data_IF_796126833589
#
_entry.id   IF_796126833589
#
_cell.length_a   1.000
_cell.length_b   1.000
_cell.length_c   1.000
_cell.angle_alpha   90.00
_cell.angle_beta   90.00
_cell.angle_gamma   90.00
#
_symmetry.space_group_name_H-M   'P 1'
#
loop_
_entity.id
_entity.type
_entity.pdbx_description
1 polymer ?
#
# COMPACT_ATOMS: atom_id res chain seq x y z
N UNK A 1 -10.39 29.17 6.45
CA UNK A 1 -9.33 28.50 5.02
C UNK A 1 -10.47 28.20 3.74
N UNK A 2 -10.32 29.12 2.95
CA UNK A 2 -11.12 28.93 2.03
C UNK A 2 -11.42 27.71 1.19
N UNK A 3 -12.32 26.89 0.76
CA UNK A 3 -12.30 25.73 -0.10
C UNK A 3 -11.53 25.88 -1.47
N UNK A 4 -11.04 27.17 -1.69
CA UNK A 4 -10.38 27.19 -3.06
C UNK A 4 -9.15 27.34 -3.23
N UNK A 5 -8.49 27.17 -1.87
CA UNK A 5 -6.95 26.83 -1.71
C UNK A 5 -6.95 25.30 -1.26
N UNK A 6 -7.71 24.39 -1.04
CA UNK A 6 -7.48 23.23 -1.03
C UNK A 6 -7.66 22.44 -2.78
N UNK A 7 -8.15 23.32 -3.62
CA UNK A 7 -8.25 22.55 -4.73
C UNK A 7 -6.79 23.20 -5.83
N UNK A 8 -6.22 24.01 -5.30
CA UNK A 8 -4.75 24.79 -5.95
C UNK A 8 -3.67 23.94 -5.33
N UNK A 9 -3.58 23.21 -4.21
CA UNK A 9 -3.09 22.26 -4.02
C UNK A 9 -3.07 20.61 -4.22
N UNK A 10 -3.74 20.52 -5.88
CA UNK A 10 -3.47 19.57 -6.23
C UNK A 10 -2.05 19.53 -6.74
N UNK A 11 -0.69 19.07 -6.17
CA UNK A 11 0.38 19.06 -6.95
C UNK A 11 0.81 18.33 -7.77
N UNK A 12 1.56 18.56 -8.42
CA UNK A 12 1.80 17.75 -9.90
C UNK A 12 1.77 16.05 -9.32
N UNK A 13 1.32 15.24 -10.64
CA UNK A 13 0.83 14.10 -10.01
C UNK A 13 1.90 13.30 -9.63
N UNK A 14 3.57 14.00 -9.62
CA UNK A 14 4.21 12.65 -8.47
C UNK A 14 4.31 13.71 -7.21
N UNK A 15 4.12 14.21 -6.81
CA UNK A 15 4.27 14.77 -5.65
C UNK A 15 2.40 14.41 -5.05
N UNK A 16 1.53 13.83 -5.47
CA UNK A 16 0.48 13.79 -4.89
C UNK A 16 0.55 11.31 -5.05
N UNK A 17 1.47 11.17 -5.42
CA UNK A 17 1.44 10.14 -5.12
C UNK A 17 2.76 9.33 -4.17
N UNK A 18 3.16 10.28 -3.34
CA UNK A 18 4.55 9.86 -2.36
C UNK A 18 3.19 10.74 -1.06
N UNK A 19 2.72 9.65 -0.21
CA UNK A 19 1.67 9.46 0.97
C UNK A 19 2.37 8.70 1.72
N UNK A 20 2.86 9.47 2.59
CA UNK A 20 3.79 8.17 3.90
C UNK A 20 2.32 8.11 4.62
N UNK A 21 2.56 6.66 5.30
CA UNK A 21 1.31 6.02 5.87
C UNK A 21 1.76 6.03 6.84
N UNK A 22 0.62 7.29 8.03
CA UNK A 22 0.73 7.11 9.41
C UNK A 22 1.01 5.58 9.95
N UNK A 23 2.15 5.99 10.87
CA UNK A 23 2.47 4.42 11.79
C UNK A 23 1.42 3.58 12.46
N UNK A 24 0.23 4.15 12.92
CA UNK A 24 -0.96 3.85 13.77
C UNK A 24 -2.09 3.05 12.41
N UNK A 25 -1.40 3.55 11.67
CA UNK A 25 -3.07 2.93 10.48
C UNK A 25 -2.84 1.66 9.84
N UNK A 26 -1.44 0.97 10.38
CA UNK A 26 -1.16 -0.30 10.24
C UNK A 26 -2.07 -1.23 11.02
N UNK A 27 -2.22 -0.77 12.45
CA UNK A 27 -2.55 -1.76 13.33
C UNK A 27 -3.86 -2.40 13.07
N UNK A 28 -4.71 -2.20 12.30
CA UNK A 28 -5.80 -2.80 11.74
C UNK A 28 -5.55 -4.04 11.07
N UNK A 29 -4.49 -3.28 10.25
CA UNK A 29 -4.10 -4.97 9.32
C UNK A 29 -3.35 -5.86 10.39
N UNK A 30 -2.61 -6.26 11.55
CA UNK A 30 -1.59 -6.75 12.30
C UNK A 30 -2.34 -8.32 12.46
N UNK A 31 -3.65 -7.89 13.26
CA UNK A 31 -4.22 -8.71 13.23
C UNK A 31 -4.33 -10.46 12.12
N UNK A 32 -3.88 -9.93 11.05
CA UNK A 32 -4.54 -11.08 9.94
C UNK A 32 -2.79 -11.05 9.35
N UNK A 33 -1.86 -10.81 10.01
CA UNK A 33 -0.57 -11.09 9.75
C UNK A 33 0.23 -12.16 9.99
N UNK A 34 1.28 -12.91 10.45
CA UNK A 34 1.43 -14.25 11.00
C UNK A 34 3.21 -13.61 11.34
N UNK A 35 3.48 -13.68 12.73
CA UNK A 35 4.81 -12.94 13.23
C UNK A 35 5.81 -13.70 12.60
N UNK A 36 5.66 -15.37 12.72
CA UNK A 36 6.71 -16.19 12.07
C UNK A 36 7.01 -15.55 10.32
N UNK A 37 6.41 -14.89 9.80
CA UNK A 37 7.01 -14.64 8.67
C UNK A 37 7.22 -13.18 8.51
N UNK A 38 8.17 -13.48 7.25
CA UNK A 38 8.77 -11.80 6.64
C UNK A 38 7.89 -11.67 5.30
N UNK A 39 7.84 -9.81 5.39
CA UNK A 39 7.04 -8.93 5.14
C UNK A 39 7.71 -8.64 4.22
N UNK A 40 7.64 -7.84 2.45
CA UNK A 40 7.96 -6.44 1.73
C UNK A 40 7.40 -5.48 1.87
N UNK A 41 8.36 -4.31 2.24
CA UNK A 41 7.56 -3.32 1.94
C UNK A 41 8.03 -2.69 0.31
N UNK A 42 7.04 -2.55 -0.27
CA UNK A 42 7.94 -2.64 -1.95
C UNK A 42 7.97 -1.21 -2.39
N UNK A 43 7.78 -0.37 -1.33
CA UNK A 43 7.73 1.54 -2.09
C UNK A 43 8.41 2.18 -0.88
N UNK A 44 9.08 1.29 0.03
CA UNK A 44 10.04 1.66 0.82
C UNK A 44 11.32 2.64 0.72
N UNK A 45 10.77 4.15 0.71
CA UNK A 45 11.57 5.00 0.77
C UNK A 45 12.76 5.44 1.77
N UNK A 46 13.22 6.37 2.53
CA UNK A 46 14.58 6.37 3.02
C UNK A 46 14.05 6.53 4.42
N UNK A 47 12.33 6.62 4.50
CA UNK A 47 12.22 6.48 6.11
C UNK A 47 10.34 6.07 5.87
N UNK A 48 10.24 4.64 6.47
CA UNK A 48 8.91 4.16 5.68
C UNK A 48 8.57 3.97 6.95
N UNK A 49 6.82 4.75 7.25
CA UNK A 49 6.25 4.66 8.70
C UNK A 49 5.64 3.76 8.69
N UNK A 50 5.70 2.40 7.45
CA UNK A 50 5.14 1.02 7.61
C UNK A 50 6.43 0.21 8.11
N UNK A 51 7.48 0.21 7.74
CA UNK A 51 8.87 -0.50 8.43
C UNK A 51 9.02 -0.16 9.99
N UNK A 52 8.92 1.11 10.27
CA UNK A 52 9.22 1.12 11.79
C UNK A 52 7.89 1.18 12.62
N UNK A 53 6.60 0.77 12.39
CA UNK A 53 5.23 0.38 12.64
C UNK A 53 5.31 -0.94 12.71
N UNK A 54 5.88 -1.73 12.05
CA UNK A 54 5.87 -3.11 11.81
C UNK A 54 6.70 -3.69 13.11
N UNK A 55 8.12 -3.06 13.07
CA UNK A 55 9.06 -3.15 13.59
C UNK A 55 8.61 -3.06 15.13
N UNK A 56 8.19 -1.72 15.48
CA UNK A 56 7.54 -1.36 16.80
C UNK A 56 6.68 -2.75 17.40
N UNK A 57 5.53 -3.25 16.57
CA UNK A 57 4.97 -4.51 17.08
C UNK A 57 5.54 -6.02 16.95
N UNK A 58 6.98 -6.36 16.68
CA UNK A 58 7.49 -7.37 16.35
C UNK A 58 7.27 -7.80 15.14
N UNK A 59 6.61 -7.63 14.35
CA UNK A 59 6.55 -7.82 13.01
C UNK A 59 8.18 -8.25 12.78
N UNK A 60 8.58 -9.03 11.47
CA UNK A 60 9.30 -8.83 10.76
C UNK A 60 9.43 -8.24 9.08
N UNK A 61 9.71 -7.45 8.58
CA UNK A 61 9.30 -6.58 7.62
C UNK A 61 11.14 -6.02 6.65
N UNK A 62 10.90 -6.15 5.74
CA UNK A 62 12.28 -5.82 4.91
C UNK A 62 11.54 -4.52 4.25
N UNK A 63 12.44 -3.67 4.16
CA UNK A 63 12.18 -2.59 2.49
C UNK A 63 13.26 -2.87 1.36
N UNK A 64 12.61 -2.07 0.41
CA UNK A 64 12.95 -2.32 -1.07
C UNK A 64 13.94 -2.04 -0.75
N UNK A 65 14.59 -0.85 -0.56
CA UNK A 65 16.00 -0.99 -0.83
C UNK A 65 16.43 0.02 -1.68
N UNK A 66 15.66 0.43 -2.45
CA UNK A 66 15.60 1.00 -4.10
C UNK A 66 15.48 0.13 -5.02
N UNK A 67 15.82 -1.74 -5.05
CA UNK A 67 14.92 -2.07 -5.80
C UNK A 67 13.91 -1.74 -6.67
N UNK A 68 13.42 -2.06 -7.79
CA UNK A 68 12.70 -1.82 -8.35
C UNK A 68 11.19 -3.18 -8.14
N UNK A 69 10.24 -2.76 -7.19
CA UNK A 69 9.02 -4.07 -7.25
C UNK A 69 8.43 -4.87 -8.09
N UNK A 70 8.50 -4.19 -9.58
CA UNK A 70 8.57 -5.15 -10.47
C UNK A 70 9.56 -6.24 -11.10
N UNK A 71 10.78 -5.88 -10.41
CA UNK A 71 11.94 -7.23 -10.64
C UNK A 71 11.79 -7.83 -9.22
N UNK A 72 11.01 -8.32 -8.71
CA UNK A 72 10.90 -9.38 -7.55
C UNK A 72 10.18 -10.45 -8.18
N UNK A 73 10.41 -11.27 -7.75
CA UNK A 73 9.96 -12.74 -8.14
C UNK A 73 9.36 -13.79 -7.03
N UNK A 74 8.58 -14.35 -7.66
CA UNK A 74 8.55 -15.26 -6.27
C UNK A 74 9.20 -16.09 -5.22
N UNK A 75 10.44 -16.06 -5.74
CA UNK A 75 11.81 -17.14 -5.19
C UNK A 75 12.02 -15.97 -4.44
N UNK A 76 12.01 -14.87 -4.13
CA UNK A 76 12.79 -13.81 -3.35
C UNK A 76 12.07 -13.85 -2.23
N UNK A 77 13.36 -13.96 -0.97
CA UNK A 77 13.47 -14.27 0.46
C UNK A 77 12.10 -13.49 1.23
N UNK A 78 10.97 -13.26 0.88
CA UNK A 78 9.82 -12.70 1.82
C UNK A 78 8.96 -13.73 1.87
N UNK A 79 7.98 -13.67 2.80
CA UNK A 79 6.54 -14.36 2.50
C UNK A 79 5.55 -13.79 2.21
N UNK A 80 5.38 -12.28 2.36
CA UNK A 80 3.93 -11.52 1.58
C UNK A 80 4.43 -9.74 1.46
N UNK A 81 4.15 -9.28 0.57
CA UNK A 81 3.96 -7.90 0.35
C UNK A 81 2.84 -7.19 1.08
N UNK A 82 3.92 -6.06 1.44
CA UNK A 82 2.66 -4.89 2.31
C UNK A 82 3.15 -3.68 1.90
N UNK A 83 2.49 -2.65 1.23
CA UNK A 83 2.94 -1.59 0.91
C UNK A 83 1.71 -0.69 0.64
N UNK A 84 2.07 0.64 0.47
CA UNK A 84 0.82 1.58 0.16
C UNK A 84 1.32 2.06 -0.94
N UNK A 85 1.19 1.58 -2.43
CA UNK A 85 1.39 1.48 -4.06
C UNK A 85 1.05 3.10 -4.33
N UNK A 86 2.01 3.67 -4.85
CA UNK A 86 1.76 5.33 -6.18
C UNK A 86 0.55 4.85 -6.57
N UNK A 87 -0.76 5.15 -6.66
CA UNK A 87 -1.89 5.69 -6.93
C UNK A 87 -2.11 5.16 -8.31
N UNK A 88 -1.17 5.91 -8.96
CA UNK A 88 -0.95 5.95 -10.58
C UNK A 88 -0.61 4.44 -11.33
N UNK A 89 -0.36 3.66 -10.25
CA UNK A 89 0.50 2.41 -10.82
C UNK A 89 -0.13 1.59 -9.85
N UNK A 90 -1.38 1.71 -9.24
CA UNK A 90 -1.89 0.57 -8.67
C UNK A 90 -2.32 -0.29 -9.11
N UNK A 91 -3.00 -0.37 -10.52
CA UNK A 91 -2.88 -1.39 -11.83
C UNK A 91 -2.03 -2.50 -11.73
N UNK A 92 -0.73 -1.91 -11.80
CA UNK A 92 0.81 -2.66 -12.26
C UNK A 92 1.02 -3.11 -11.35
N UNK A 93 0.99 -2.56 -9.73
CA UNK A 93 1.13 -3.62 -8.04
C UNK A 93 -0.20 -4.67 -8.01
N UNK A 94 -1.42 -4.17 -8.14
CA UNK A 94 -1.87 -5.15 -8.15
C UNK A 94 -1.59 -6.34 -8.69
N UNK A 95 -1.69 -6.44 -9.92
CA UNK A 95 -1.11 -7.34 -11.47
C UNK A 95 0.14 -8.09 -11.07
N UNK A 96 1.04 -7.44 -10.61
CA UNK A 96 2.32 -8.02 -10.22
C UNK A 96 2.32 -8.92 -8.80
N UNK A 97 1.36 -8.15 -7.85
CA UNK A 97 1.44 -9.29 -6.80
C UNK A 97 0.52 -10.53 -6.49
N UNK A 98 -0.59 -10.18 -7.46
CA UNK A 98 -1.40 -11.50 -8.05
C UNK A 98 -0.44 -12.62 -9.04
N UNK A 99 0.61 -12.10 -9.72
CA UNK A 99 1.22 -12.65 -10.53
C UNK A 99 2.62 -13.48 -9.62
N UNK A 100 3.01 -12.92 -8.65
CA UNK A 100 3.70 -13.18 -8.03
C UNK A 100 3.44 -14.75 -6.82
N UNK A 101 2.15 -14.85 -6.58
CA UNK A 101 1.19 -16.15 -6.08
C UNK A 101 1.75 -16.13 -4.28
N UNK A 102 2.19 -14.86 -3.54
CA UNK A 102 2.57 -14.75 -2.26
C UNK A 102 1.22 -13.93 -2.01
N UNK A 103 1.10 -13.82 -0.45
CA UNK A 103 0.21 -12.98 -0.01
C UNK A 103 0.04 -11.56 -0.12
N UNK A 104 -0.47 -10.85 -0.06
CA UNK A 104 -0.18 -9.38 0.17
C UNK A 104 -1.56 -8.31 0.43
N UNK A 105 -0.91 -7.29 0.86
CA UNK A 105 -2.06 -6.19 1.19
C UNK A 105 -1.47 -5.28 0.75
N UNK A 106 -2.10 -4.32 0.01
CA UNK A 106 -2.43 -3.04 -0.54
C UNK A 106 -3.24 -1.68 0.20
N UNK A 107 -2.45 -0.88 0.33
CA UNK A 107 -3.53 0.12 0.75
C UNK A 107 -4.15 1.05 -0.62
N UNK A 108 -4.86 0.98 -0.67
CA UNK A 108 -6.01 1.30 -2.06
C UNK A 108 -7.27 2.13 -1.92
N UNK A 109 -6.91 3.14 -2.40
CA UNK A 109 -8.57 4.18 -2.66
C UNK A 109 -9.79 3.10 -2.59
N UNK A 110 -10.46 3.41 -2.16
CA UNK A 110 -12.06 2.47 -2.45
C UNK A 110 -12.47 2.67 -3.65
N UNK A 111 -12.13 3.79 -4.95
CA UNK A 111 -12.35 3.48 -6.02
C UNK A 111 -11.38 2.19 -6.74
N UNK A 112 -10.42 1.80 -5.79
CA UNK A 112 -10.08 0.77 -6.78
C UNK A 112 -10.85 -0.05 -7.14
N UNK A 113 -11.55 -0.56 -6.02
CA UNK A 113 -13.28 -1.19 -6.23
C UNK A 113 -13.52 -1.53 -7.91
N UNK A 114 -13.19 -0.39 -8.32
CA UNK A 114 -14.13 -0.07 -9.77
C UNK A 114 -13.40 -0.14 -10.81
N UNK A 115 -14.25 -0.72 -11.77
CA UNK A 115 -13.61 -1.15 -13.24
C UNK A 115 -13.57 -2.29 -13.99
N UNK A 116 -13.51 -2.32 -15.08
CA UNK A 116 -13.83 -3.67 -15.84
C UNK A 116 -12.82 -4.48 -15.33
N UNK A 117 -11.67 -4.60 -15.98
CA UNK A 117 -10.06 -4.81 -15.61
C UNK A 117 -10.01 -5.41 -14.22
N UNK A 118 -10.28 -4.81 -12.90
CA UNK A 118 -10.02 -4.38 -11.97
C UNK A 118 -10.70 -5.91 -11.00
N UNK A 119 -12.18 -5.43 -11.95
CA UNK A 119 -13.59 -6.54 -11.55
C UNK A 119 -13.09 -7.71 -11.28
N UNK A 120 -12.70 -7.82 -13.38
CA UNK A 120 -12.65 -9.41 -13.57
C UNK A 120 -11.24 -9.80 -12.73
N UNK A 121 -10.31 -9.66 -12.58
CA UNK A 121 -8.80 -10.12 -11.54
C UNK A 121 -9.24 -10.45 -10.14
N UNK A 122 -10.30 -9.77 -9.71
CA UNK A 122 -10.86 -10.03 -8.47
C UNK A 122 -11.61 -11.52 -7.96
N UNK A 123 -12.46 -10.99 -9.45
CA UNK A 123 -13.50 -12.34 -9.68
C UNK A 123 -12.29 -13.72 -9.69
N UNK A 124 -11.76 -13.71 -10.86
CA UNK A 124 -10.53 -15.03 -10.90
C UNK A 124 -9.79 -15.61 -10.03
N UNK A 125 -9.36 -14.13 -9.36
CA UNK A 125 -8.09 -14.35 -8.06
C UNK A 125 -8.31 -14.37 -6.89
N UNK A 126 -9.62 -13.68 -6.27
CA UNK A 126 -10.56 -13.58 -5.24
C UNK A 126 -9.80 -12.02 -4.82
N UNK A 127 -10.18 -12.08 -3.61
CA UNK A 127 -10.18 -11.04 -2.71
C UNK A 127 -10.63 -10.27 -1.51
N UNK A 128 -9.83 -9.97 -0.24
CA UNK A 128 -10.49 -9.42 0.97
C UNK A 128 -10.17 -8.49 1.20
N UNK A 129 -11.19 -7.59 1.96
CA UNK A 129 -10.66 -6.03 2.01
C UNK A 129 -10.94 -5.82 3.55
N UNK A 130 -9.96 -5.00 3.63
CA UNK A 130 -10.53 -4.28 5.26
C UNK A 130 -10.74 -2.97 4.69
N UNK A 131 -12.00 -2.87 5.44
CA UNK A 131 -12.00 -1.01 5.56
C UNK A 131 -11.88 -0.29 6.18
N UNK A 132 -11.52 0.83 6.63
CA UNK A 132 -11.36 1.56 7.53
C UNK A 132 -12.68 2.62 7.49
N UNK A 133 -12.74 2.87 9.27
CA UNK A 133 -14.45 3.18 9.15
C UNK A 133 -14.00 4.93 9.81
N UNK A 134 -12.32 5.04 9.33
CA UNK A 134 -12.04 6.74 9.52
C UNK A 134 -11.16 6.83 8.20
N UNK A 135 -11.35 8.10 7.99
CA UNK A 135 -10.20 8.47 7.15
C UNK A 135 -9.05 8.45 7.26
N UNK A 136 -8.03 7.93 6.72
CA UNK A 136 -6.68 7.88 6.87
C UNK A 136 -5.72 9.71 6.11
N UNK A 137 -5.54 10.03 7.40
CA UNK A 137 -4.65 11.13 7.18
C UNK A 137 -3.20 11.07 7.05
N UNK A 138 -2.67 11.27 5.47
CA UNK A 138 -1.44 11.32 5.04
C UNK A 138 -0.44 12.49 5.70
N UNK A 139 0.69 12.19 5.82
CA UNK A 139 1.73 12.86 6.59
C UNK A 139 1.90 14.34 5.70
N UNK A 140 1.87 13.82 4.27
CA UNK A 140 2.06 14.59 3.25
C UNK A 140 0.53 15.63 2.47
N UNK A 141 -0.09 16.85 3.39
CA UNK A 141 -1.36 17.26 3.04
C UNK A 141 -1.88 16.76 1.98
N UNK A 142 -1.95 15.67 1.68
CA UNK A 142 -2.85 15.08 0.20
C UNK A 142 -4.06 14.50 1.05
N UNK A 143 -5.48 14.93 0.95
CA UNK A 143 -6.33 14.18 1.24
C UNK A 143 -6.68 13.77 0.38
N UNK A 144 -6.35 12.00 0.57
CA UNK A 144 -6.98 11.23 -0.10
C UNK A 144 -8.29 10.79 0.28
N UNK A 145 -9.62 10.63 -0.41
CA UNK A 145 -11.23 10.61 -0.12
C UNK A 145 -11.04 9.02 -0.60
N UNK A 146 -11.19 8.03 0.69
CA UNK A 146 -11.65 6.51 0.13
C UNK A 146 -12.68 6.51 -0.22
#
# INVERSE_FOLDING_TARGET
MSYTNLIQRRATNAESDECYTPEDQILPLLKYLDKDKTYYEATAGKSSSILSGFDAYGYSIVGSGGRDFFDCVESDCFDGVITNPPYSKKDQFLKHCYAMGKPFALLLPVTSFQGKGRGKLFMEMGMSALVYNNRIDFTVNVITSF
#
